data_IF_457573517230
#
_entry.id   IF_457573517230
#
_cell.length_a   1.000
_cell.length_b   1.000
_cell.length_c   1.000
_cell.angle_alpha   90.00
_cell.angle_beta   90.00
_cell.angle_gamma   90.00
#
_symmetry.space_group_name_H-M   'P 1'
#
loop_
_entity.id
_entity.type
_entity.pdbx_description
1 polymer ?
#
# COMPACT_ATOMS: atom_id res chain seq x y z
N UNK A 1 -26.52 6.26 -1.22
CA UNK A 1 -24.75 6.66 -1.44
C UNK A 1 -24.68 7.30 -2.70
N UNK A 2 -23.49 7.79 -2.46
CA UNK A 2 -22.80 8.57 -3.74
C UNK A 2 -22.09 7.18 -4.61
N UNK A 3 -22.72 7.63 -5.49
CA UNK A 3 -22.71 6.50 -6.87
C UNK A 3 -20.87 6.72 -7.55
N UNK A 4 -20.49 7.84 -7.70
CA UNK A 4 -18.69 8.16 -7.61
C UNK A 4 -18.21 8.75 -5.96
N UNK A 5 -16.85 7.64 -5.76
CA UNK A 5 -15.71 7.81 -5.18
C UNK A 5 -14.04 8.19 -5.56
N UNK A 6 -13.66 9.06 -4.92
CA UNK A 6 -12.21 8.92 -5.01
C UNK A 6 -11.36 8.96 -3.96
N UNK A 7 -10.54 8.41 -4.08
CA UNK A 7 -9.61 7.49 -2.96
C UNK A 7 -8.63 8.00 -3.34
N UNK A 8 -7.37 8.04 -2.62
CA UNK A 8 -5.98 8.12 -2.87
C UNK A 8 -5.15 7.25 -1.62
N UNK A 9 -3.79 6.80 -1.91
CA UNK A 9 -3.38 6.50 -1.22
C UNK A 9 -1.69 6.75 -1.09
N UNK A 10 -1.34 7.06 -0.46
CA UNK A 10 0.44 7.72 -0.82
C UNK A 10 1.44 5.99 -1.33
N UNK A 11 2.41 6.29 -1.60
CA UNK A 11 3.80 5.52 -1.14
C UNK A 11 4.34 5.48 -0.57
N UNK A 12 5.60 4.63 -0.35
CA UNK A 12 6.51 4.99 0.63
C UNK A 12 7.87 4.73 0.66
N UNK A 13 8.95 5.22 1.48
CA UNK A 13 9.97 5.10 1.49
C UNK A 13 10.57 4.57 2.89
N UNK A 14 11.46 4.14 2.68
CA UNK A 14 12.50 3.67 3.94
C UNK A 14 13.36 4.96 4.26
N UNK A 15 13.56 5.39 5.20
CA UNK A 15 14.02 6.41 5.94
C UNK A 15 15.14 5.66 6.22
N UNK A 16 15.46 4.88 7.05
CA UNK A 16 16.14 4.03 7.92
C UNK A 16 15.97 2.86 7.79
N UNK A 17 17.40 1.71 7.70
CA UNK A 17 17.14 0.43 8.12
C UNK A 17 17.09 -0.66 6.54
N UNK A 18 17.37 -0.51 5.45
CA UNK A 18 16.68 -0.92 4.74
C UNK A 18 17.10 -2.61 4.78
N UNK A 19 18.58 -2.63 4.80
CA UNK A 19 18.96 -3.99 5.05
C UNK A 19 19.14 -4.47 5.86
N UNK A 20 19.18 -4.19 7.06
CA UNK A 20 19.33 -4.16 8.23
C UNK A 20 18.24 -5.04 8.93
N UNK A 21 16.52 -4.91 8.57
CA UNK A 21 15.60 -5.17 8.77
C UNK A 21 15.23 -6.54 9.06
N UNK A 22 15.76 -6.96 7.62
CA UNK A 22 16.37 -8.80 6.98
C UNK A 22 17.12 -9.59 8.45
N UNK A 23 17.71 -8.44 9.01
CA UNK A 23 17.96 -9.50 9.93
C UNK A 23 17.45 -9.02 11.35
N UNK A 24 16.23 -9.06 11.38
CA UNK A 24 15.11 -8.02 12.52
C UNK A 24 15.75 -6.78 13.35
N UNK A 25 16.43 -6.27 12.90
CA UNK A 25 16.99 -4.76 13.23
C UNK A 25 15.89 -3.62 12.52
N UNK A 26 15.57 -2.50 13.37
CA UNK A 26 14.83 -1.77 13.36
C UNK A 26 15.05 -0.95 11.68
N UNK A 27 13.59 -0.90 11.30
CA UNK A 27 13.61 0.27 10.40
C UNK A 27 12.75 1.11 10.26
N UNK A 28 12.72 2.11 9.81
CA UNK A 28 11.89 3.85 9.59
C UNK A 28 11.47 3.55 8.44
N UNK A 29 9.81 3.54 8.15
CA UNK A 29 9.47 3.73 6.87
C UNK A 29 8.45 4.90 7.11
N UNK A 30 8.54 6.06 5.80
CA UNK A 30 7.37 6.88 5.99
C UNK A 30 6.54 7.13 4.73
N UNK A 31 5.52 7.53 4.87
CA UNK A 31 4.35 8.08 3.64
C UNK A 31 5.11 8.72 2.77
N UNK A 32 5.35 8.34 1.13
CA UNK A 32 5.71 9.50 0.15
C UNK A 32 4.81 10.03 -0.27
N UNK A 33 4.66 11.62 -0.41
CA UNK A 33 3.52 12.43 -0.77
C UNK A 33 3.13 12.40 -2.70
N UNK A 34 4.05 11.16 -3.20
CA UNK A 34 3.19 10.69 -4.74
C UNK A 34 2.35 9.41 -4.38
N UNK A 35 1.38 9.85 -4.82
CA UNK A 35 -0.33 9.23 -4.88
C UNK A 35 -0.77 8.03 -5.97
N UNK A 36 -1.43 6.92 -5.54
CA UNK A 36 -2.30 6.42 -6.44
C UNK A 36 -3.31 6.61 -6.29
N UNK A 37 -4.20 7.40 -7.23
CA UNK A 37 -5.54 7.68 -7.18
C UNK A 37 -6.89 6.40 -7.58
N UNK A 38 -7.64 6.28 -7.32
CA UNK A 38 -8.62 5.19 -7.57
C UNK A 38 -10.02 6.10 -7.60
N UNK A 39 -10.53 6.29 -8.94
CA UNK A 39 -11.85 6.67 -8.95
C UNK A 39 -12.43 5.55 -9.30
N UNK A 40 -14.55 5.27 -8.72
CA UNK A 40 -14.83 4.26 -8.71
C UNK A 40 -16.40 4.90 -8.81
N UNK A 41 -17.32 4.08 -10.01
CA UNK A 41 -18.37 4.69 -10.06
C UNK A 41 -19.48 3.43 -10.18
N UNK A 42 -20.74 3.65 -10.07
CA UNK A 42 -21.68 2.25 -10.46
C UNK A 42 -21.87 2.21 -11.98
N UNK A 43 -21.83 1.13 -12.39
CA UNK A 43 -21.45 0.76 -13.83
C UNK A 43 -23.05 0.96 -14.55
N UNK A 44 -22.97 2.01 -15.63
CA UNK A 44 -24.55 2.18 -16.39
C UNK A 44 -25.09 0.24 -16.39
N UNK A 45 -23.95 0.13 -17.65
CA UNK A 45 -24.37 -0.92 -17.95
C UNK A 45 -24.37 -2.46 -17.40
N UNK A 46 -24.29 -2.58 -15.87
CA UNK A 46 -24.15 -3.55 -15.39
C UNK A 46 -23.43 -4.54 -15.20
N UNK A 47 -22.15 -4.37 -15.99
CA UNK A 47 -20.73 -4.75 -15.90
C UNK A 47 -20.03 -4.17 -14.77
N UNK A 48 -18.98 -5.29 -14.56
CA UNK A 48 -17.32 -4.68 -14.43
C UNK A 48 -16.42 -4.15 -15.17
N UNK A 49 -15.56 -3.04 -15.06
CA UNK A 49 -14.40 -2.70 -15.34
C UNK A 49 -13.32 -2.44 -14.55
N UNK A 50 -12.18 -2.76 -14.98
CA UNK A 50 -10.77 -2.24 -14.33
C UNK A 50 -10.05 -1.74 -15.50
N UNK A 51 -9.86 -0.66 -15.21
CA UNK A 51 -8.96 0.33 -16.09
C UNK A 51 -7.81 0.90 -15.33
N UNK A 52 -6.43 0.60 -15.78
CA UNK A 52 -5.30 0.85 -15.39
C UNK A 52 -3.75 1.05 -16.38
N UNK A 53 -4.49 2.77 -16.87
CA UNK A 53 -4.19 2.94 -18.18
C UNK A 53 -2.12 3.33 -17.48
N UNK A 54 -1.88 3.58 -16.70
CA UNK A 54 -0.41 3.58 -16.35
C UNK A 54 0.23 2.33 -16.49
N UNK A 55 -0.25 0.94 -16.65
CA UNK A 55 0.15 0.19 -17.24
C UNK A 55 0.00 -0.94 -18.60
N UNK A 56 -1.35 0.01 -18.92
CA UNK A 56 -1.83 -0.29 -20.07
C UNK A 56 -2.97 -1.60 -20.25
N UNK A 57 -3.65 -1.87 -19.08
CA UNK A 57 -5.29 -2.92 -18.65
C UNK A 57 -6.50 -1.66 -18.85
N UNK A 58 -6.46 -2.34 -20.04
CA UNK A 58 -8.17 -2.10 -19.42
C UNK A 58 -9.39 -4.06 -19.77
N UNK A 59 -10.01 -4.14 -18.98
CA UNK A 59 -10.74 -5.14 -18.85
C UNK A 59 -12.30 -4.82 -18.39
N UNK A 60 -12.94 -5.76 -19.12
CA UNK A 60 -14.27 -6.07 -18.72
C UNK A 60 -15.06 -7.02 -18.72
N UNK A 61 -15.73 -7.82 -17.68
CA UNK A 61 -16.24 -8.70 -17.44
C UNK A 61 -18.09 -8.11 -17.16
N UNK A 62 -18.42 -9.34 -17.30
CA UNK A 62 -20.39 -9.24 -16.84
C UNK A 62 -20.24 -9.82 -15.43
N UNK A 63 -20.95 -8.77 -14.69
CA UNK A 63 -21.33 -9.16 -13.29
C UNK A 63 -21.75 -11.18 -13.13
N UNK A 64 -22.69 -10.85 -14.19
CA UNK A 64 -23.44 -12.28 -14.24
C UNK A 64 -22.64 -13.40 -14.56
N UNK A 65 -21.84 -13.56 -15.45
CA UNK A 65 -20.33 -14.10 -15.91
C UNK A 65 -19.67 -14.54 -14.60
N UNK A 66 -19.55 -13.13 -14.35
CA UNK A 66 -18.50 -13.83 -12.62
C UNK A 66 -19.40 -14.44 -11.19
N UNK A 67 -20.73 -13.88 -11.42
CA UNK A 67 -21.72 -14.85 -10.53
C UNK A 67 -21.89 -16.28 -10.85
N UNK A 68 -21.87 -16.47 -11.92
CA UNK A 68 -22.93 -17.99 -12.59
C UNK A 68 -21.08 -19.38 -12.55
N UNK A 69 -20.09 -18.39 -13.36
CA UNK A 69 -19.06 -19.18 -14.19
C UNK A 69 -17.93 -19.30 -12.72
N UNK A 70 -17.73 -17.69 -12.03
CA UNK A 70 -16.49 -18.08 -11.60
C UNK A 70 -16.93 -18.38 -10.11
N UNK A 71 -18.05 -17.47 -9.26
CA UNK A 71 -17.88 -17.85 -7.73
C UNK A 71 -18.07 -18.57 -6.97
N UNK A 72 -18.79 -19.62 -7.96
CA UNK A 72 -19.31 -20.72 -7.45
C UNK A 72 -18.05 -22.03 -7.39
N UNK A 73 -17.21 -21.97 -8.16
CA UNK A 73 -15.54 -22.85 -8.45
C UNK A 73 -14.41 -21.41 -7.67
N UNK A 74 -15.31 -20.40 -6.73
CA UNK A 74 -13.84 -19.74 -6.27
C UNK A 74 -13.76 -20.17 -4.68
N UNK A 75 -12.70 -20.86 -4.81
CA UNK A 75 -12.31 -20.89 -3.20
C UNK A 75 -11.59 -19.70 -2.47
N UNK A 76 -12.36 -19.23 -1.47
CA UNK A 76 -12.23 -18.10 -0.60
C UNK A 76 -11.70 -18.75 0.12
N UNK A 77 -10.19 -18.04 0.86
CA UNK A 77 -9.98 -19.08 1.50
C UNK A 77 -9.36 -18.21 3.01
N UNK A 78 -9.41 -18.65 4.05
CA UNK A 78 -8.94 -17.76 5.29
C UNK A 78 -7.66 -18.80 5.80
N UNK A 79 -6.90 -17.83 6.57
CA UNK A 79 -6.17 -18.26 7.84
C UNK A 79 -6.02 -19.27 8.87
N UNK A 80 -5.45 -19.79 9.83
CA UNK A 80 -5.40 -20.35 10.68
C UNK A 80 -6.51 -19.29 12.01
N UNK A 81 -6.41 -18.02 11.68
CA UNK A 81 -7.42 -17.17 12.22
C UNK A 81 -8.55 -16.86 12.00
N UNK A 82 -8.83 -17.17 10.75
CA UNK A 82 -10.40 -17.11 10.17
C UNK A 82 -9.71 -15.44 9.23
N UNK A 83 -8.82 -15.08 9.31
CA UNK A 83 -8.74 -14.13 8.13
C UNK A 83 -8.23 -14.47 6.68
N UNK A 84 -9.03 -12.99 6.12
CA UNK A 84 -8.29 -13.73 4.11
C UNK A 84 -6.99 -13.84 4.02
N UNK A 85 -7.40 -15.16 3.13
CA UNK A 85 -5.60 -15.64 2.76
C UNK A 85 -5.66 -15.24 1.42
N UNK A 86 -4.26 -15.78 0.44
CA UNK A 86 -4.28 -15.71 -0.87
C UNK A 86 -5.06 -16.81 -1.24
N UNK A 87 -5.78 -17.38 -2.86
CA UNK A 87 -5.83 -18.05 -3.29
C UNK A 87 -5.10 -19.30 -3.58
N UNK A 88 -5.69 -20.41 -3.48
CA UNK A 88 -5.14 -21.72 -3.74
C UNK A 88 -4.36 -21.78 -5.16
N UNK A 89 -3.60 -22.37 -5.74
CA UNK A 89 -3.33 -22.57 -6.65
C UNK A 89 -3.96 -23.16 -8.02
N UNK A 90 -5.48 -23.69 -7.37
CA UNK A 90 -6.55 -24.20 -7.88
C UNK A 90 -7.38 -22.81 -8.14
N UNK A 91 -7.59 -22.30 -7.15
CA UNK A 91 -8.15 -20.75 -7.49
C UNK A 91 -7.78 -19.47 -8.28
N UNK A 92 -6.35 -19.82 -8.19
CA UNK A 92 -5.33 -18.90 -8.94
C UNK A 92 -5.52 -19.43 -10.79
N UNK A 93 -5.78 -20.52 -10.64
CA UNK A 93 -5.57 -21.00 -12.34
C UNK A 93 -7.20 -20.40 -12.89
N UNK A 94 -8.49 -20.55 -12.11
CA UNK A 94 -9.66 -20.75 -12.36
C UNK A 94 -9.47 -18.80 -12.55
N UNK A 95 -8.94 -18.35 -11.53
CA UNK A 95 -8.51 -16.54 -12.03
C UNK A 95 -8.41 -16.57 -13.31
N UNK A 96 -6.71 -17.03 -13.45
CA UNK A 96 -6.00 -16.48 -14.63
C UNK A 96 -7.17 -17.38 -15.83
N UNK A 97 -7.84 -18.09 -15.99
CA UNK A 97 -8.72 -18.29 -16.89
C UNK A 97 -9.80 -17.93 -16.99
N UNK A 98 -10.61 -17.29 -16.45
CA UNK A 98 -11.69 -16.32 -16.42
C UNK A 98 -10.99 -14.98 -16.73
N UNK A 99 -9.74 -14.37 -16.72
CA UNK A 99 -9.16 -13.28 -16.53
C UNK A 99 -8.20 -13.71 -18.07
N UNK A 100 -8.27 -14.97 -18.94
CA UNK A 100 -8.50 -14.84 -20.58
C UNK A 100 -6.53 -14.58 -20.45
N UNK A 101 -6.04 -15.09 -19.35
CA UNK A 101 -4.37 -14.59 -19.46
C UNK A 101 -3.85 -16.44 -19.54
N UNK A 102 -3.07 -16.08 -20.93
CA UNK A 102 -2.45 -17.33 -21.25
C UNK A 102 -1.02 -18.00 -20.96
N UNK A 103 -0.65 -16.97 -20.34
CA UNK A 103 0.86 -17.24 -20.40
C UNK A 103 1.48 -17.88 -18.89
N UNK A 104 2.42 -18.77 -18.68
CA UNK A 104 2.74 -19.44 -17.71
C UNK A 104 3.49 -18.28 -16.50
N UNK A 105 3.89 -17.33 -17.33
CA UNK A 105 5.03 -16.19 -16.82
C UNK A 105 3.95 -14.81 -15.96
N UNK A 106 4.21 -15.12 -15.21
CA UNK A 106 3.98 -14.10 -13.89
C UNK A 106 4.20 -12.64 -14.20
N UNK A 107 3.74 -12.02 -14.94
CA UNK A 107 3.68 -10.72 -15.46
C UNK A 107 3.16 -9.95 -14.09
N UNK A 108 3.84 -8.44 -13.31
CA UNK A 108 3.11 -8.34 -12.46
C UNK A 108 1.58 -7.36 -12.68
N UNK A 109 1.30 -7.28 -14.18
CA UNK A 109 0.17 -6.96 -14.85
C UNK A 109 -1.00 -7.74 -14.52
N UNK A 110 -0.68 -8.93 -14.66
CA UNK A 110 -1.62 -10.04 -14.88
C UNK A 110 -1.70 -10.47 -13.06
N UNK A 111 -0.84 -10.26 -12.43
CA UNK A 111 -1.10 -10.18 -10.83
C UNK A 111 -1.90 -8.96 -10.06
N UNK A 112 -1.70 -7.64 -11.04
CA UNK A 112 -2.82 -7.06 -10.25
C UNK A 112 -4.37 -7.42 -10.95
N UNK A 113 -4.78 -7.65 -12.31
CA UNK A 113 -5.79 -8.53 -12.74
C UNK A 113 -6.52 -9.46 -11.56
N UNK A 114 -5.43 -10.75 -11.37
CA UNK A 114 -5.92 -11.58 -10.21
C UNK A 114 -6.54 -11.19 -8.70
N UNK A 115 -5.24 -9.94 -8.38
CA UNK A 115 -5.30 -9.49 -7.24
C UNK A 115 -6.97 -8.61 -7.26
N UNK A 116 -7.63 -8.12 -8.39
CA UNK A 116 -8.35 -7.35 -8.64
C UNK A 116 -9.60 -8.18 -8.59
N UNK A 117 -9.78 -8.99 -9.05
CA UNK A 117 -11.04 -10.13 -9.42
C UNK A 117 -11.00 -10.48 -7.99
N UNK A 118 -9.81 -11.33 -7.22
CA UNK A 118 -9.80 -12.32 -6.02
C UNK A 118 -10.87 -10.87 -5.12
N UNK A 119 -9.90 -9.88 -4.86
CA UNK A 119 -10.61 -8.91 -3.79
C UNK A 119 -12.06 -8.17 -3.87
N UNK A 120 -12.43 -8.10 -5.55
CA UNK A 120 -13.68 -7.65 -5.72
C UNK A 120 -14.74 -9.19 -5.51
N UNK A 121 -14.32 -10.08 -5.96
CA UNK A 121 -15.80 -11.62 -5.71
C UNK A 121 -15.60 -11.52 -3.93
N UNK A 122 -14.12 -11.30 -3.25
CA UNK A 122 -14.34 -11.41 -1.68
C UNK A 122 -15.31 -10.44 -1.43
N UNK A 123 -14.65 -9.67 -1.47
CA UNK A 123 -14.92 -8.40 -0.88
C UNK A 123 -16.60 -8.28 -0.75
N UNK A 124 -17.31 -8.62 -1.93
CA UNK A 124 -18.41 -8.18 -2.97
C UNK A 124 -19.25 -9.39 -2.26
N UNK A 125 -19.09 -10.39 -2.02
CA UNK A 125 -19.77 -11.50 -1.68
C UNK A 125 -20.21 -11.19 -0.71
N UNK A 126 -19.73 -10.33 0.37
CA UNK A 126 -19.60 -9.61 2.16
C UNK A 126 -20.59 -8.27 2.02
N UNK A 127 -21.04 -8.12 1.07
CA UNK A 127 -21.45 -6.94 0.74
C UNK A 127 -23.20 -6.35 1.39
N UNK A 128 -22.88 -5.55 2.02
CA UNK A 128 -23.98 -5.23 3.52
C UNK A 128 -25.50 -4.84 2.23
N UNK A 129 -24.98 -4.27 1.21
CA UNK A 129 -26.01 -2.86 0.51
C UNK A 129 -26.60 -3.75 -0.41
N UNK A 130 -26.47 -4.72 -1.05
CA UNK A 130 -26.88 -5.41 -1.99
C UNK A 130 -26.89 -7.17 -1.70
N UNK A 131 -27.40 -7.87 -2.83
CA UNK A 131 -27.40 -9.13 -2.90
C UNK A 131 -26.60 -8.98 -4.15
N UNK A 132 -25.16 -9.83 -4.44
CA UNK A 132 -24.69 -9.98 -5.41
C UNK A 132 -23.87 -8.67 -5.62
N UNK A 133 -22.68 -9.24 -6.29
CA UNK A 133 -21.63 -8.50 -6.49
C UNK A 133 -21.70 -6.50 -7.45
N UNK A 134 -21.45 -5.88 -6.87
CA UNK A 134 -21.60 -4.67 -7.61
C UNK A 134 -20.93 -4.80 -9.18
N UNK A 135 -22.24 -4.02 -9.90
CA UNK A 135 -21.34 -3.18 -11.22
C UNK A 135 -20.33 -2.17 -10.90
N UNK A 136 -19.73 -2.10 -11.47
CA UNK A 136 -18.46 -1.04 -10.63
C UNK A 136 -17.62 -0.74 -11.74
N UNK A 137 -17.10 0.82 -12.46
CA UNK A 137 -16.21 1.12 -13.42
C UNK A 137 -15.33 1.32 -12.01
N UNK A 138 -14.11 0.79 -11.99
CA UNK A 138 -12.45 1.24 -11.47
C UNK A 138 -11.74 1.74 -12.19
N UNK A 139 -11.46 2.90 -12.17
CA UNK A 139 -10.11 3.49 -13.31
C UNK A 139 -8.92 3.83 -12.22
N UNK A 140 -7.77 3.44 -12.39
CA UNK A 140 -6.71 3.88 -11.39
C UNK A 140 -5.32 4.48 -11.92
N UNK A 141 -4.64 5.65 -10.97
CA UNK A 141 -3.74 5.78 -12.10
C UNK A 141 -2.89 6.51 -10.77
N UNK A 142 -1.44 6.91 -11.17
CA UNK A 142 -0.52 6.66 -10.29
C UNK A 142 0.60 7.82 -10.33
N UNK A 143 1.05 8.58 -9.23
CA UNK A 143 2.30 9.28 -10.00
C UNK A 143 3.86 8.75 -9.43
N UNK A 144 3.22 7.45 -9.05
CA UNK A 144 4.75 6.22 -8.39
C UNK A 144 4.84 5.44 -9.74
N UNK A 145 6.43 5.99 -10.03
CA UNK A 145 7.11 4.87 -10.97
C UNK A 145 6.83 3.45 -10.36
N UNK A 146 6.50 2.78 -11.35
CA UNK A 146 6.47 1.44 -11.48
C UNK A 146 7.52 0.46 -11.13
N UNK A 147 7.73 -0.06 -9.66
CA UNK A 147 8.56 -1.23 -10.06
C UNK A 147 9.95 0.00 -9.27
N UNK A 148 9.83 0.97 -8.86
CA UNK A 148 10.96 1.67 -8.47
C UNK A 148 11.01 1.40 -6.59
N UNK A 149 10.69 0.68 -6.20
CA UNK A 149 10.61 0.65 -5.17
C UNK A 149 9.13 1.34 -4.02
N UNK A 150 8.68 2.20 -4.33
CA UNK A 150 8.10 3.30 -3.77
C UNK A 150 7.33 3.08 -3.41
N UNK A 151 6.30 1.48 -3.92
CA UNK A 151 5.02 1.07 -3.07
C UNK A 151 4.03 1.43 -4.18
N UNK A 152 4.08 1.29 -5.33
CA UNK A 152 2.94 1.43 -6.45
C UNK A 152 1.94 0.31 -6.38
N UNK A 153 2.76 -0.79 -6.11
CA UNK A 153 1.52 -2.17 -5.97
C UNK A 153 0.42 -1.76 -4.32
N UNK A 154 1.25 -1.87 -2.99
CA UNK A 154 0.78 -1.52 -2.39
C UNK A 154 -0.21 0.15 -1.97
N UNK A 155 -0.13 0.82 -2.73
CA UNK A 155 -1.03 2.40 -2.77
C UNK A 155 -2.25 1.82 -3.59
N UNK A 156 -2.15 0.72 -4.82
CA UNK A 156 -2.83 0.55 -5.41
C UNK A 156 -3.48 -0.47 -4.51
N UNK A 157 -3.01 -1.89 -4.19
CA UNK A 157 -3.85 -2.65 -3.14
C UNK A 157 -4.84 -1.87 -2.00
N UNK A 158 -4.38 -0.41 -1.68
CA UNK A 158 -4.51 0.15 -0.73
C UNK A 158 -5.96 1.01 -1.14
N UNK A 159 -5.83 1.45 -2.21
CA UNK A 159 -6.49 1.88 -3.13
C UNK A 159 -8.25 1.21 -3.56
N UNK A 160 -7.60 0.24 -3.83
CA UNK A 160 -8.34 -1.44 -4.16
C UNK A 160 -9.47 -1.37 -3.00
N UNK A 161 -8.86 -1.91 -2.20
CA UNK A 161 -9.51 -2.31 -0.71
C UNK A 161 -10.60 -1.05 -0.16
N UNK A 162 -9.76 -0.24 -0.40
CA UNK A 162 -10.65 0.95 0.28
C UNK A 162 -12.26 1.46 -0.48
N UNK A 163 -11.78 1.37 -1.61
CA UNK A 163 -13.17 1.43 -2.77
C UNK A 163 -13.92 0.39 -2.34
N UNK A 164 -13.70 -1.11 -2.84
CA UNK A 164 -14.80 -2.22 -2.21
C UNK A 164 -15.28 -2.04 -1.00
N UNK A 165 -14.30 -2.14 0.13
CA UNK A 165 -15.05 -1.63 1.05
C UNK A 165 -16.25 -0.99 1.15
N UNK A 166 -16.25 0.14 0.81
CA UNK A 166 -16.94 1.39 0.67
C UNK A 166 -18.09 1.39 -0.39
N UNK A 167 -17.59 0.55 -0.93
CA UNK A 167 -18.96 0.20 -1.79
C UNK A 167 -20.01 -0.77 -1.60
N UNK A 168 -19.41 -1.94 -0.71
CA UNK A 168 -20.16 -2.82 -0.24
C UNK A 168 -20.46 -2.12 1.18
N UNK A 169 -20.74 -1.10 1.72
CA UNK A 169 -20.93 -0.78 2.86
C UNK A 169 -19.86 -1.47 4.13
N UNK A 170 -18.86 -2.03 4.05
CA UNK A 170 -18.05 -2.66 5.51
C UNK A 170 -17.14 -1.75 5.77
N UNK A 171 -16.78 -0.45 4.99
CA UNK A 171 -15.89 0.87 5.95
C UNK A 171 -16.36 1.63 5.15
N UNK A 172 -16.53 2.62 5.57
CA UNK A 172 -17.59 4.36 5.33
C UNK A 172 -16.35 5.36 6.01
N UNK A 173 -16.13 6.01 5.27
CA UNK A 173 -15.35 7.58 5.87
C UNK A 173 -16.05 8.31 6.87
N UNK A 174 -15.71 8.43 8.23
CA UNK A 174 -16.52 8.84 9.38
C UNK A 174 -15.80 10.31 10.32
N UNK A 175 -14.61 10.18 9.15
CA UNK A 175 -14.15 11.74 10.14
C UNK A 175 -13.81 12.86 9.42
N UNK A 176 -14.64 13.37 9.95
CA UNK A 176 -14.89 14.77 9.28
C UNK A 176 -13.64 15.62 8.93
N UNK A 177 -13.14 16.68 8.14
CA UNK A 177 -12.28 17.78 7.92
C UNK A 177 -12.16 18.57 9.27
N UNK A 178 -12.97 18.91 9.75
CA UNK A 178 -13.12 20.13 10.94
C UNK A 178 -12.64 19.03 12.14
N UNK A 179 -12.77 18.21 12.43
CA UNK A 179 -11.79 17.02 13.55
C UNK A 179 -10.93 17.14 13.71
N UNK A 180 -10.26 17.78 12.37
CA UNK A 180 -8.25 17.58 12.10
C UNK A 180 -7.72 18.74 12.26
N UNK A 181 -8.57 19.70 12.64
CA UNK A 181 -7.63 20.88 13.13
C UNK A 181 -7.43 21.57 12.00
N UNK A 182 -7.21 21.62 10.62
CA UNK A 182 -6.52 21.99 9.56
C UNK A 182 -7.50 23.15 9.00
N UNK A 183 -7.18 24.09 9.54
CA UNK A 183 -7.83 25.61 9.77
C UNK A 183 -7.95 26.08 7.75
N UNK A 184 -7.46 25.43 7.32
CA UNK A 184 -7.02 25.65 5.56
C UNK A 184 -7.72 24.52 4.74
N UNK A 185 -9.00 24.78 4.65
CA UNK A 185 -9.32 24.20 2.88
C UNK A 185 -11.08 24.36 3.19
N UNK A 186 -11.56 25.34 3.50
CA UNK A 186 -13.08 25.40 2.65
C UNK A 186 -13.65 24.98 1.10
N UNK A 187 -12.29 24.30 0.55
CA UNK A 187 -12.24 23.81 -0.76
C UNK A 187 -12.05 22.60 -1.35
N UNK A 188 -12.71 21.23 -1.02
CA UNK A 188 -12.00 19.63 -0.78
C UNK A 188 -11.60 19.03 0.11
N UNK A 189 -12.56 18.99 1.36
CA UNK A 189 -12.88 18.26 2.49
C UNK A 189 -12.43 16.55 2.21
N UNK A 190 -11.41 16.86 2.73
CA UNK A 190 -10.65 15.24 2.61
C UNK A 190 -11.54 14.19 3.79
N UNK A 191 -12.25 13.79 3.95
CA UNK A 191 -12.99 12.46 4.59
C UNK A 191 -11.97 11.40 4.94
N UNK A 192 -11.90 11.37 6.09
CA UNK A 192 -11.05 9.92 6.67
C UNK A 192 -11.54 8.99 7.24
N UNK A 193 -11.05 7.54 7.04
CA UNK A 193 -11.85 5.97 8.04
C UNK A 193 -11.37 6.35 9.27
N UNK A 194 -12.10 5.97 10.28
CA UNK A 194 -11.29 5.48 11.53
C UNK A 194 -10.76 4.47 11.60
N UNK A 195 -9.66 4.22 12.96
CA UNK A 195 -9.00 3.58 12.65
C UNK A 195 -8.88 1.95 12.79
N UNK A 196 -9.96 1.85 13.06
CA UNK A 196 -10.82 0.49 12.98
C UNK A 196 -10.84 0.34 11.73
N UNK A 197 -11.60 1.18 10.87
CA UNK A 197 -11.68 0.84 9.60
C UNK A 197 -10.33 0.73 8.24
N UNK A 198 -9.42 1.87 8.83
CA UNK A 198 -8.23 1.46 8.48
C UNK A 198 -7.37 0.53 8.29
N UNK A 199 -7.65 -0.26 9.68
CA UNK A 199 -6.84 -1.68 9.84
C UNK A 199 -7.13 -2.77 9.19
N UNK A 200 -8.76 -2.36 8.71
CA UNK A 200 -9.70 -3.42 7.67
C UNK A 200 -9.04 -3.14 6.31
N UNK A 201 -9.36 -2.04 5.74
CA UNK A 201 -8.57 -1.11 4.69
C UNK A 201 -7.44 -2.36 4.67
N UNK A 202 -5.95 -2.09 5.94
CA UNK A 202 -4.92 -2.51 5.38
C UNK A 202 -4.86 -3.86 5.33
N UNK A 203 -5.39 -4.77 6.13
CA UNK A 203 -6.04 -6.21 6.32
C UNK A 203 -6.01 -7.11 4.84
N UNK A 204 -7.30 -6.41 4.04
CA UNK A 204 -7.02 -6.08 2.43
C UNK A 204 -6.52 -6.28 1.73
N UNK A 205 -5.28 -4.62 1.99
CA UNK A 205 -4.59 -4.42 1.22
C UNK A 205 -3.15 -5.61 1.21
N UNK A 206 -3.06 -5.71 2.45
CA UNK A 206 -2.05 -6.78 2.45
C UNK A 206 -2.45 -8.41 1.58
N UNK A 207 -3.70 -8.23 1.69
CA UNK A 207 -4.07 -9.85 0.77
C UNK A 207 -3.56 -9.30 -0.45
N UNK A 208 -3.68 -8.29 -1.20
CA UNK A 208 -3.39 -7.69 -2.60
C UNK A 208 -2.30 -7.93 -2.81
N UNK A 209 -1.09 -7.52 -1.84
CA UNK A 209 -0.17 -7.95 -1.70
C UNK A 209 0.91 -8.79 -1.87
N UNK A 210 0.08 -10.00 -0.92
CA UNK A 210 0.00 -11.31 -0.98
C UNK A 210 0.21 -12.15 -2.59
N UNK A 211 -1.00 -11.61 -3.13
CA UNK A 211 -1.37 -12.24 -4.30
C UNK A 211 -0.35 -11.60 -5.62
N UNK A 212 0.34 -10.13 -5.04
CA UNK A 212 1.47 -9.43 -6.47
C UNK A 212 2.45 -9.88 -5.86
N UNK A 213 2.74 -10.31 -4.61
CA UNK A 213 4.64 -10.70 -4.52
C UNK A 213 4.84 -11.43 -3.88
N UNK A 214 3.77 -12.23 -3.79
CA UNK A 214 3.88 -13.73 -2.75
C UNK A 214 4.35 -13.46 -1.13
N UNK A 215 5.38 -13.14 -0.47
CA UNK A 215 6.28 -12.74 0.82
C UNK A 215 6.10 -11.47 1.36
N UNK A 216 5.04 -10.56 1.08
CA UNK A 216 5.73 -9.16 1.35
C UNK A 216 5.55 -9.09 2.84
N UNK A 217 6.10 -8.17 3.44
CA UNK A 217 7.00 -7.37 4.70
C UNK A 217 5.17 -7.38 5.67
N UNK A 218 4.19 -6.44 4.31
CA UNK A 218 3.38 -5.49 5.72
C UNK A 218 4.14 -4.26 5.23
N UNK A 219 5.14 -3.87 5.52
CA UNK A 219 5.46 -2.52 5.25
C UNK A 219 4.83 -1.19 4.67
N UNK A 220 4.78 -1.54 3.47
CA UNK A 220 4.09 -1.16 2.17
C UNK A 220 2.42 -0.61 2.38
N UNK A 221 1.99 -1.58 2.47
CA UNK A 221 0.67 -1.42 2.66
C UNK A 221 0.37 -0.58 3.59
N UNK A 222 0.62 -1.22 5.25
CA UNK A 222 0.94 -0.10 6.44
C UNK A 222 0.63 1.52 6.07
N UNK A 223 2.16 1.53 5.60
CA UNK A 223 2.41 3.26 5.46
C UNK A 223 1.65 3.61 4.61
N UNK A 224 1.53 2.88 3.43
CA UNK A 224 0.14 3.40 2.26
C UNK A 224 -1.26 3.40 2.89
N UNK A 225 -1.88 2.74 4.24
CA UNK A 225 -3.07 3.06 4.61
C UNK A 225 -3.03 4.24 5.75
N UNK A 226 -1.88 3.75 6.62
CA UNK A 226 -1.46 4.88 8.10
C UNK A 226 -1.50 5.98 7.69
N UNK A 227 0.11 6.56 6.67
CA UNK A 227 0.72 7.48 6.68
C UNK A 227 1.08 7.46 7.51
N UNK A 228 2.00 9.05 7.58
CA UNK A 228 2.88 9.76 8.25
C UNK A 228 4.78 8.31 8.27
N UNK A 229 4.41 8.05 9.52
CA UNK A 229 5.97 6.94 9.64
C UNK A 229 5.48 5.80 10.51
N UNK A 230 6.28 4.72 9.87
CA UNK A 230 6.10 3.25 11.26
C UNK A 230 7.39 2.88 11.31
N UNK A 231 7.88 2.68 12.83
CA UNK A 231 8.69 1.46 12.94
C UNK A 231 8.24 -0.04 12.53
N UNK A 232 9.30 -0.53 11.94
CA UNK A 232 9.35 -2.02 11.99
C UNK A 232 10.42 -3.24 12.52
N UNK A 233 9.67 -3.82 13.28
CA UNK A 233 11.01 -4.85 13.84
C UNK A 233 10.59 -5.94 14.24
N UNK A 234 11.32 -7.15 13.82
CA UNK A 234 10.78 -8.36 13.69
C UNK A 234 9.10 -8.72 13.43
N UNK A 235 8.38 -8.70 11.77
CA UNK A 235 7.56 -8.23 11.70
C UNK A 235 6.22 -7.61 12.23
N UNK A 236 7.02 -7.05 13.60
CA UNK A 236 5.78 -5.83 14.68
C UNK A 236 6.54 -4.46 14.11
N UNK A 237 4.57 -4.07 13.41
CA UNK A 237 4.59 -2.61 12.92
C UNK A 237 3.95 -2.05 13.94
N UNK A 238 4.72 -0.72 14.43
CA UNK A 238 4.21 0.46 15.41
C UNK A 238 4.29 1.93 14.62
N UNK A 239 2.77 2.47 14.87
CA UNK A 239 3.25 4.31 14.35
C UNK A 239 4.29 4.88 14.84
N UNK A 240 4.99 5.92 14.37
CA UNK A 240 5.41 6.84 15.08
C UNK A 240 4.34 8.13 15.36
N UNK A 241 4.31 8.32 16.29
CA UNK A 241 3.30 8.91 16.43
C UNK A 241 3.98 10.63 16.26
N UNK A 242 4.56 11.15 16.39
CA UNK A 242 5.48 12.45 16.40
C UNK A 242 6.06 12.58 14.92
N UNK A 243 5.89 12.41 13.67
CA UNK A 243 6.59 12.52 12.85
C UNK A 243 6.27 14.01 12.18
N UNK A 244 7.37 14.96 11.97
CA UNK A 244 7.42 16.28 11.32
C UNK A 244 7.25 15.62 9.45
N UNK A 245 6.69 17.16 8.64
CA UNK A 245 6.68 17.00 7.02
C UNK A 245 8.16 17.24 7.50
N UNK A 246 8.47 16.51 6.17
CA UNK A 246 9.55 16.46 5.82
C UNK A 246 9.75 16.77 4.04
N UNK A 247 10.32 17.88 3.95
CA UNK A 247 11.06 17.88 2.15
C UNK A 247 11.76 17.66 1.79
N UNK A 248 11.78 16.36 0.71
CA UNK A 248 12.69 15.60 0.06
C UNK A 248 12.49 15.64 -1.18
N UNK A 249 14.27 15.35 -1.99
CA UNK A 249 14.16 15.35 -3.16
C UNK A 249 14.62 13.68 -3.54
N UNK A 250 13.28 12.95 -4.49
CA UNK A 250 13.29 12.00 -4.80
C UNK A 250 13.97 12.01 -5.99
N UNK A 251 15.21 11.04 -6.14
CA UNK A 251 15.98 10.94 -7.56
C UNK A 251 15.30 9.26 -8.12
N UNK A 252 15.11 8.84 -8.61
CA UNK A 252 15.41 7.48 -9.78
C UNK A 252 16.29 7.89 -10.57
N UNK A 253 17.33 6.96 -10.44
CA UNK A 253 18.79 6.78 -10.93
C UNK A 253 17.67 6.02 -12.52
N UNK A 254 17.03 5.49 -12.72
CA UNK A 254 16.74 4.67 -13.51
C UNK A 254 17.56 3.25 -14.28
N UNK A 255 18.44 2.64 -13.06
CA UNK A 255 19.59 1.89 -12.85
C UNK A 255 18.84 0.53 -12.71
N UNK A 256 18.60 -0.25 -13.23
CA UNK A 256 17.81 -1.76 -13.24
C UNK A 256 18.36 -2.24 -11.90
N UNK A 257 17.56 -2.92 -10.60
CA UNK A 257 18.31 -3.82 -10.14
C UNK A 257 17.36 -4.87 -9.42
N UNK A 258 18.28 -6.14 -9.06
CA UNK A 258 17.23 -7.02 -8.44
C UNK A 258 17.35 -6.93 -6.68
N UNK A 259 15.85 -6.95 -6.23
CA UNK A 259 16.89 -7.16 -4.87
C UNK A 259 16.44 -7.93 -4.36
N UNK A 260 16.50 -9.11 -4.30
CA UNK A 260 16.72 -10.76 -4.05
C UNK A 260 18.52 -10.76 -4.20
N UNK A 261 18.79 -9.94 -5.64
CA UNK A 261 20.63 -10.35 -5.65
C UNK A 261 20.96 -9.44 -4.54
N UNK A 262 20.48 -8.06 -4.52
CA UNK A 262 21.05 -7.49 -3.46
C UNK A 262 21.10 -8.25 -1.84
N UNK A 263 20.20 -8.51 -1.81
CA UNK A 263 19.37 -9.11 -0.47
C UNK A 263 20.33 -10.18 0.22
N UNK A 264 20.68 -11.22 -1.19
CA UNK A 264 21.69 -12.67 -1.28
C UNK A 264 23.27 -12.34 -1.06
N UNK A 265 23.64 -10.69 -1.43
CA UNK A 265 24.83 -10.50 -1.47
C UNK A 265 25.04 -10.25 0.09
N UNK A 266 24.04 -9.01 0.68
CA UNK A 266 24.75 -8.56 2.10
C UNK A 266 24.21 -10.21 3.16
N UNK A 267 23.80 -11.57 2.55
CA UNK A 267 23.64 -12.33 3.22
C UNK A 267 25.29 -12.84 3.28
N UNK A 268 25.64 -12.67 2.29
CA UNK A 268 26.90 -13.77 1.58
C UNK A 268 27.79 -12.84 2.71
N UNK A 269 27.95 -11.41 2.68
CA UNK A 269 28.67 -10.93 3.25
C UNK A 269 28.53 -11.18 4.90
N UNK A 270 27.67 -11.09 5.54
CA UNK A 270 27.13 -11.55 6.57
C UNK A 270 28.10 -12.44 7.33
N UNK A 271 27.58 -14.15 6.31
CA UNK A 271 28.14 -14.90 6.58
C UNK A 271 29.17 -15.09 6.99
N UNK A 272 30.11 -14.47 5.67
CA UNK A 272 31.74 -14.50 5.73
C UNK A 272 32.04 -13.69 6.69
N UNK A 273 32.11 -12.50 7.45
CA UNK A 273 32.54 -11.83 7.94
C UNK A 273 31.67 -11.18 8.87
N UNK A 274 30.73 -12.36 9.86
CA UNK A 274 30.10 -12.12 10.89
C UNK A 274 30.66 -11.08 11.85
N UNK A 275 31.77 -11.19 12.43
CA UNK A 275 32.36 -10.07 13.33
C UNK A 275 32.49 -8.16 13.16
N UNK A 276 32.68 -8.49 11.54
CA UNK A 276 32.23 -6.97 10.88
C UNK A 276 30.93 -6.60 10.40
N UNK A 277 30.45 -7.68 10.24
CA UNK A 277 28.99 -7.15 9.59
C UNK A 277 27.70 -6.93 10.81
N UNK A 278 27.94 -7.93 11.78
CA UNK A 278 27.13 -7.60 13.37
C UNK A 278 27.18 -6.39 13.70
N UNK A 279 28.24 -5.32 13.97
CA UNK A 279 28.36 -4.79 14.12
C UNK A 279 27.78 -3.52 13.33
N UNK A 280 28.36 -3.75 11.96
CA UNK A 280 27.59 -2.59 10.82
C UNK A 280 25.97 -2.51 11.12
N UNK A 281 25.72 -3.72 11.03
CA UNK A 281 23.76 -4.05 11.20
C UNK A 281 23.53 -3.41 12.99
N UNK A 282 24.33 -3.33 13.88
CA UNK A 282 23.58 -2.82 14.76
C UNK A 282 24.12 -1.64 15.08
N UNK A 283 25.32 -0.64 14.21
CA UNK A 283 24.56 0.83 13.94
C UNK A 283 23.83 0.96 13.28
N UNK A 284 23.38 0.31 12.20
CA UNK A 284 22.61 0.93 11.59
C UNK A 284 21.07 1.12 12.25
N UNK A 285 20.70 -0.05 13.41
CA UNK A 285 19.69 -0.20 14.25
C UNK A 285 19.86 1.26 15.58
N UNK A 286 20.38 1.58 15.52
CA UNK A 286 20.96 2.51 16.53
C UNK A 286 20.64 4.12 16.07
N UNK A 287 20.72 3.95 14.52
CA UNK A 287 20.42 5.55 13.42
C UNK A 287 19.05 5.66 13.32
N UNK A 288 18.62 4.17 13.08
CA UNK A 288 17.07 4.09 13.07
C UNK A 288 16.47 4.50 14.48
N UNK A 289 16.39 4.21 15.48
CA UNK A 289 16.30 4.06 16.61
C UNK A 289 16.18 6.12 17.12
N UNK A 290 17.82 6.10 16.56
CA UNK A 290 17.99 7.29 17.42
C UNK A 290 17.42 8.26 16.20
N UNK A 291 16.75 8.35 14.93
CA UNK A 291 16.18 8.80 14.43
C UNK A 291 14.53 9.48 14.77
N UNK A 292 14.08 8.03 15.35
CA UNK A 292 12.98 8.45 15.68
C UNK A 292 12.33 9.18 16.94
N UNK A 293 13.54 9.63 17.80
CA UNK A 293 13.61 10.36 18.75
C UNK A 293 14.21 11.84 18.30
N UNK A 294 14.70 11.86 17.24
CA UNK A 294 15.12 13.39 16.43
C UNK A 294 13.74 14.13 15.46
N UNK A 295 13.07 12.82 15.15
CA UNK A 295 11.81 13.34 14.56
C UNK A 295 11.03 14.00 15.66
N UNK A 296 10.71 12.96 16.33
CA UNK A 296 9.73 14.08 17.77
C UNK A 296 10.55 14.88 18.38
N UNK A 297 11.49 15.25 18.65
CA UNK A 297 11.86 16.29 18.55
C UNK A 297 11.46 17.54 17.90
N UNK A 298 11.67 16.99 16.58
CA UNK A 298 11.40 18.06 15.25
C UNK A 298 10.32 18.46 15.41
N UNK A 299 8.96 17.48 15.56
CA UNK A 299 7.34 17.76 15.77
C UNK A 299 7.19 18.38 16.67
N UNK A 300 7.88 18.22 18.09
CA UNK A 300 7.78 19.14 19.32
C UNK A 300 7.76 20.51 19.04
N UNK A 301 8.99 20.95 18.40
CA UNK A 301 9.54 22.17 18.08
C UNK A 301 9.91 22.61 16.35
N UNK A 302 8.54 23.28 15.52
CA UNK A 302 8.60 23.29 14.48
C UNK A 302 9.16 24.70 14.21
N UNK A 303 9.46 25.08 14.66
CA UNK A 303 9.84 27.07 15.16
C UNK A 303 11.23 26.86 15.19
N UNK A 304 11.51 25.96 15.33
CA UNK A 304 13.49 26.13 15.89
C UNK A 304 13.49 25.09 14.03
N UNK A 305 13.40 24.92 13.44
CA UNK A 305 13.29 24.29 11.91
C UNK A 305 12.98 25.16 11.06
N UNK A 306 12.57 26.55 11.07
CA UNK A 306 11.72 26.60 10.26
C UNK A 306 13.17 28.08 9.34
N UNK A 307 13.88 28.03 10.18
CA UNK A 307 15.33 28.76 9.48
C UNK A 307 16.10 28.52 8.36
N UNK A 308 16.03 26.93 8.02
CA UNK A 308 16.91 26.31 6.76
C UNK A 308 15.92 26.80 5.34
N UNK A 309 15.41 27.84 5.18
CA UNK A 309 14.65 27.79 4.10
C UNK A 309 15.13 29.08 2.92
N UNK A 310 16.49 29.75 3.81
CA UNK A 310 17.46 30.64 2.83
C UNK A 310 18.66 30.74 3.33
N UNK A 311 19.43 30.91 2.34
CA UNK A 311 20.53 31.17 2.11
C UNK A 311 20.92 32.25 3.50
N UNK A 312 21.92 32.24 4.50
CA UNK A 312 21.95 33.03 5.80
C UNK A 312 23.44 33.59 5.89
N UNK A 313 23.99 34.49 5.54
CA UNK A 313 25.02 34.78 6.53
C UNK A 313 25.21 35.44 7.55
N UNK A 314 25.90 34.81 8.33
CA UNK A 314 26.22 35.51 10.17
C UNK A 314 27.44 36.47 9.98
N UNK A 315 27.16 37.24 10.26
CA UNK A 315 28.42 38.13 10.75
C UNK A 315 28.83 38.44 12.30
N UNK A 316 28.74 37.37 13.22
CA UNK A 316 29.35 37.54 14.30
C UNK A 316 30.40 36.45 14.62
N UNK A 317 31.74 36.34 15.28
CA UNK A 317 32.34 35.54 15.99
C UNK A 317 31.71 35.50 17.33
#
# INVERSE_FOLDING_TARGET
>A
MTTDIVVSAPGKVILHGEHSVVYGKVAVASSLNLRCFVHAAISKDGDVTLDLPDVNICRKWSVASLENNLLPRLELCHDSHGHPSPPTEKSLHRLKQFAEIDTEESESRHLAIISFLYLYCYIGQRSKEQSGLPPIHVRMISQLPVGAGLGSSAAFSVCLAAVLLQLTGQATPSVHPEEQGDSNSAKGAVWKWSLDDLLLINKWAFLGEKIIHGHPSGIDNSVSTLGGAIRFQNKQITTVEKMPSIKILLTNTNVPRSTKTLVAYVKNKHDKFPEVMGPVLQAMEGLAERSIKVYGHMFDRPDKWQGYSQLEVSFSF
#
